data_IF_543430915521
#
_entry.id   IF_543430915521
#
_cell.length_a   1.000
_cell.length_b   1.000
_cell.length_c   1.000
_cell.angle_alpha   90.00
_cell.angle_beta   90.00
_cell.angle_gamma   90.00
#
_symmetry.space_group_name_H-M   'P 1'
#
loop_
_entity.id
_entity.type
_entity.pdbx_description
1 polymer ?
#
# COMPACT_ATOMS: atom_id res chain seq x y z
N UNK A 1 -6.37 0.08 -16.83
CA UNK A 1 -5.34 -0.87 -16.42
C UNK A 1 -5.74 -2.34 -16.91
N UNK A 2 -5.61 -3.13 -16.68
CA UNK A 2 -5.77 -4.36 -17.53
C UNK A 2 -6.96 -5.23 -16.05
N UNK A 3 -7.48 -6.25 -16.34
CA UNK A 3 -8.10 -6.84 -15.61
C UNK A 3 -7.16 -7.95 -14.54
N UNK A 4 -7.09 -8.04 -13.07
CA UNK A 4 -6.25 -8.56 -12.55
C UNK A 4 -6.34 -9.86 -12.88
N UNK A 5 -5.02 -10.87 -12.82
CA UNK A 5 -5.01 -11.84 -13.51
C UNK A 5 -5.98 -12.92 -12.71
N UNK A 6 -5.76 -12.97 -11.39
CA UNK A 6 -7.05 -13.55 -10.77
C UNK A 6 -8.06 -13.31 -10.96
N UNK A 7 -8.74 -12.87 -11.62
CA UNK A 7 -9.88 -12.20 -12.63
C UNK A 7 -9.91 -13.45 -13.91
N UNK A 8 -8.84 -12.89 -14.60
CA UNK A 8 -8.98 -13.51 -15.72
C UNK A 8 -9.60 -15.28 -15.37
N UNK A 9 -8.62 -15.42 -14.45
CA UNK A 9 -8.82 -17.23 -14.43
C UNK A 9 -9.90 -17.35 -13.94
N UNK A 10 -10.54 -16.43 -12.87
CA UNK A 10 -12.04 -16.45 -12.40
C UNK A 10 -13.01 -16.74 -13.65
N UNK A 11 -12.50 -15.77 -14.89
CA UNK A 11 -13.54 -15.92 -15.76
C UNK A 11 -13.70 -17.06 -16.61
N UNK A 12 -12.51 -17.07 -17.15
CA UNK A 12 -12.15 -18.87 -17.57
C UNK A 12 -12.73 -19.60 -16.87
N UNK A 13 -12.54 -20.07 -15.48
CA UNK A 13 -13.01 -21.10 -14.60
C UNK A 13 -14.46 -21.17 -15.02
N UNK A 14 -15.38 -20.03 -14.91
CA UNK A 14 -16.51 -20.04 -15.16
C UNK A 14 -16.80 -20.38 -15.99
N UNK A 15 -16.28 -19.90 -17.20
CA UNK A 15 -16.98 -19.95 -18.47
C UNK A 15 -16.75 -21.65 -18.76
N UNK A 16 -15.99 -22.23 -18.47
CA UNK A 16 -15.18 -23.50 -18.81
C UNK A 16 -16.53 -24.52 -18.22
N UNK A 17 -16.95 -23.74 -16.50
CA UNK A 17 -17.70 -24.53 -15.56
C UNK A 17 -19.68 -24.39 -16.54
N UNK A 18 -19.57 -23.40 -17.53
CA UNK A 18 -20.59 -23.26 -17.83
C UNK A 18 -20.82 -23.92 -19.27
N UNK A 19 -19.79 -24.20 -19.64
CA UNK A 19 -19.89 -25.03 -21.04
C UNK A 19 -20.02 -26.45 -20.80
N UNK A 20 -19.71 -27.05 -19.69
CA UNK A 20 -19.68 -28.30 -19.18
C UNK A 20 -21.10 -28.56 -18.74
N UNK A 21 -21.72 -27.45 -18.02
CA UNK A 21 -23.27 -27.59 -17.93
C UNK A 21 -24.03 -27.33 -18.68
N UNK A 22 -23.96 -27.26 -19.88
CA UNK A 22 -24.95 -26.50 -21.32
C UNK A 22 -24.70 -27.56 -21.83
N UNK A 23 -23.24 -28.29 -22.07
CA UNK A 23 -23.03 -29.57 -22.81
C UNK A 23 -21.57 -30.67 -22.38
N UNK A 24 -22.65 -31.05 -21.74
CA UNK A 24 -21.60 -32.58 -20.68
C UNK A 24 -20.73 -32.77 -21.33
N UNK A 25 -20.35 -33.02 -22.89
CA UNK A 25 -19.39 -33.35 -23.80
C UNK A 25 -18.46 -32.17 -24.20
N UNK A 26 -18.43 -31.03 -23.15
CA UNK A 26 -17.75 -30.43 -24.10
C UNK A 26 -16.47 -30.25 -23.43
N UNK A 27 -15.39 -29.93 -24.62
CA UNK A 27 -14.34 -30.08 -24.15
C UNK A 27 -13.79 -28.75 -23.59
N UNK A 28 -12.78 -29.04 -22.76
CA UNK A 28 -11.86 -27.48 -22.21
C UNK A 28 -10.97 -27.85 -22.11
N UNK A 29 -10.07 -26.49 -22.73
CA UNK A 29 -8.73 -26.57 -22.65
C UNK A 29 -7.83 -26.48 -21.06
N UNK A 30 -7.75 -27.34 -21.06
CA UNK A 30 -6.91 -27.41 -19.51
C UNK A 30 -5.82 -27.01 -19.23
N UNK A 31 -5.02 -26.97 -20.36
CA UNK A 31 -3.42 -26.20 -20.71
C UNK A 31 -3.65 -25.08 -20.69
N UNK A 32 -4.40 -24.16 -20.73
CA UNK A 32 -4.77 -23.23 -20.75
C UNK A 32 -5.40 -22.38 -19.35
N UNK A 33 -6.47 -23.17 -19.10
CA UNK A 33 -6.68 -22.99 -17.36
C UNK A 33 -5.76 -23.55 -16.51
N UNK A 34 -4.73 -24.28 -16.94
CA UNK A 34 -3.81 -24.62 -15.51
C UNK A 34 -2.38 -23.44 -15.96
N UNK A 35 -2.21 -22.83 -16.94
CA UNK A 35 -1.42 -21.68 -17.04
C UNK A 35 -2.02 -20.09 -16.79
N UNK A 36 -3.31 -20.34 -16.90
CA UNK A 36 -3.94 -19.11 -16.11
C UNK A 36 -3.76 -19.12 -14.87
N UNK A 37 -4.18 -20.42 -14.65
CA UNK A 37 -4.46 -20.72 -12.77
C UNK A 37 -3.06 -20.46 -12.06
N UNK A 38 -1.73 -20.84 -12.74
CA UNK A 38 -0.35 -20.13 -11.96
C UNK A 38 0.19 -19.30 -11.87
N UNK A 39 -0.30 -18.60 -13.01
CA UNK A 39 0.04 -17.19 -13.35
C UNK A 39 -0.34 -16.50 -12.08
N UNK A 40 -2.53 -16.46 -12.22
CA UNK A 40 -2.80 -15.96 -10.99
C UNK A 40 -2.41 -16.22 -9.83
N UNK A 41 -2.03 -18.03 -9.03
CA UNK A 41 -1.26 -18.30 -8.03
C UNK A 41 0.23 -17.72 -7.41
N UNK A 42 0.86 -17.61 -8.57
CA UNK A 42 2.12 -16.58 -8.27
C UNK A 42 2.01 -15.08 -7.97
N UNK A 43 1.05 -14.85 -8.57
CA UNK A 43 0.71 -13.46 -8.29
C UNK A 43 0.18 -12.85 -6.94
N UNK A 44 -1.02 -13.80 -6.71
CA UNK A 44 -1.72 -13.58 -5.42
C UNK A 44 -0.65 -14.31 -3.84
N UNK A 45 0.62 -14.77 -4.15
CA UNK A 45 1.43 -15.20 -3.53
C UNK A 45 2.73 -14.13 -2.86
N UNK A 46 2.70 -13.54 -4.03
CA UNK A 46 3.47 -12.19 -4.49
C UNK A 46 2.69 -11.41 -3.48
N UNK A 47 1.60 -11.05 -3.94
CA UNK A 47 1.01 -9.42 -2.90
C UNK A 47 0.80 -9.94 -1.72
N UNK A 48 0.77 -11.33 -1.31
CA UNK A 48 0.51 -12.09 0.37
C UNK A 48 1.66 -11.55 1.11
N UNK A 49 2.90 -11.70 0.39
CA UNK A 49 4.04 -11.89 1.11
C UNK A 49 4.39 -10.48 1.27
N UNK A 50 3.79 -9.44 0.77
CA UNK A 50 4.27 -8.34 0.18
C UNK A 50 3.61 -7.30 0.94
N UNK A 51 2.09 -7.53 1.41
CA UNK A 51 0.98 -7.08 2.46
C UNK A 51 2.07 -7.49 3.67
N UNK A 52 2.31 -9.23 3.79
CA UNK A 52 3.15 -9.72 5.03
C UNK A 52 4.07 -8.40 5.76
N UNK A 53 4.86 -7.75 5.06
CA UNK A 53 5.99 -6.74 5.35
C UNK A 53 5.41 -5.35 5.55
N UNK A 54 4.18 -5.37 5.74
CA UNK A 54 3.77 -3.78 6.10
C UNK A 54 3.04 -3.81 7.34
N UNK A 55 3.43 -3.01 8.46
CA UNK A 55 2.78 -3.52 9.87
C UNK A 55 1.49 -2.52 9.71
N UNK A 56 0.65 -3.19 10.17
CA UNK A 56 -0.89 -2.81 10.45
C UNK A 56 -0.88 -1.81 11.15
N UNK A 57 -1.15 -0.34 11.14
CA UNK A 57 -0.60 0.97 11.33
C UNK A 57 -2.01 1.26 11.73
N UNK A 58 -3.47 0.89 11.56
CA UNK A 58 -4.87 1.71 12.27
C UNK A 58 -5.05 0.05 12.31
N UNK A 59 -5.09 -0.14 13.74
CA UNK A 59 -5.59 -1.79 14.48
C UNK A 59 -7.35 -1.38 14.11
N UNK A 60 -7.94 -0.37 14.53
CA UNK A 60 -8.89 -0.33 14.72
C UNK A 60 -9.72 -0.17 13.17
N UNK A 61 -9.82 -0.03 11.66
CA UNK A 61 -9.61 -0.19 10.54
C UNK A 61 -9.23 -1.50 10.13
N UNK A 62 -8.09 -2.37 10.65
CA UNK A 62 -7.57 -3.43 10.33
C UNK A 62 -7.43 -4.00 8.64
N UNK A 63 -7.10 -3.09 8.15
CA UNK A 63 -7.60 -3.08 6.44
C UNK A 63 -6.59 -3.72 5.86
N UNK A 64 -5.36 -3.97 6.85
CA UNK A 64 -4.28 -5.15 6.49
C UNK A 64 -4.65 -6.72 6.95
N UNK A 65 -5.24 -6.48 7.78
CA UNK A 65 -5.81 -8.16 8.51
C UNK A 65 -6.89 -8.42 7.73
N UNK A 66 -7.72 -7.93 7.27
CA UNK A 66 -9.08 -7.98 6.15
C UNK A 66 -8.53 -7.86 4.92
N UNK A 67 -7.36 -7.74 4.35
CA UNK A 67 -6.81 -7.77 2.84
C UNK A 67 -6.04 -9.14 3.35
N UNK A 68 -5.70 -9.36 3.68
CA UNK A 68 -4.96 -10.69 4.08
C UNK A 68 -5.81 -12.37 4.35
N UNK A 69 -7.21 -11.87 5.20
CA UNK A 69 -7.61 -13.23 4.54
C UNK A 69 -8.21 -12.84 3.72
N UNK A 70 -8.24 -11.81 2.98
CA UNK A 70 -9.38 -12.22 1.45
C UNK A 70 -8.23 -13.26 0.92
N UNK A 71 -6.78 -12.47 0.66
CA UNK A 71 -5.61 -13.29 -0.07
C UNK A 71 -5.83 -14.76 0.30
N UNK A 72 -5.80 -15.36 1.44
CA UNK A 72 -5.51 -16.23 2.20
C UNK A 72 -6.57 -17.11 1.74
N UNK A 73 -7.75 -16.66 1.21
CA UNK A 73 -9.12 -17.52 1.03
C UNK A 73 -8.79 -17.74 -0.42
N UNK A 74 -8.22 -17.48 -1.24
CA UNK A 74 -7.78 -17.61 -2.59
C UNK A 74 -6.60 -18.78 -2.93
N UNK A 75 -5.34 -18.81 -1.78
CA UNK A 75 -4.63 -19.46 -1.61
C UNK A 75 -4.93 -21.30 -1.15
N UNK A 76 -6.34 -20.92 -0.18
CA UNK A 76 -6.83 -21.90 -0.34
C UNK A 76 -6.98 -22.81 -0.88
N UNK A 77 -7.56 -22.09 -1.79
CA UNK A 77 -8.62 -22.78 -2.78
C UNK A 77 -7.50 -22.79 -3.92
N UNK A 78 -6.65 -22.81 -4.12
CA UNK A 78 -5.53 -22.88 -5.17
C UNK A 78 -4.29 -24.15 -4.66
N UNK A 79 -4.46 -24.04 -3.38
CA UNK A 79 -3.88 -25.34 -2.71
C UNK A 79 -4.21 -26.97 -3.39
N UNK A 80 -5.62 -26.94 -2.47
CA UNK A 80 -6.70 -27.94 -2.73
C UNK A 80 -7.76 -28.12 -3.96
N UNK A 81 -8.37 -27.10 -4.10
CA UNK A 81 -10.01 -27.69 -5.00
C UNK A 81 -9.62 -27.18 -6.37
N UNK A 82 -8.66 -25.89 -6.90
CA UNK A 82 -8.16 -25.57 -8.16
C UNK A 82 -7.99 -26.51 -9.32
N UNK A 83 -6.70 -27.46 -8.40
CA UNK A 83 -5.66 -28.60 -9.16
C UNK A 83 -6.72 -29.17 -9.29
N UNK A 84 -7.37 -30.26 -8.60
CA UNK A 84 -8.52 -31.24 -8.70
C UNK A 84 -10.07 -30.67 -9.87
N UNK A 85 -10.58 -29.43 -10.07
CA UNK A 85 -11.30 -29.26 -10.69
C UNK A 85 -11.00 -29.27 -12.22
N UNK A 86 -9.56 -28.64 -12.31
CA UNK A 86 -8.57 -29.02 -13.75
C UNK A 86 -8.56 -30.10 -14.09
N UNK A 87 -8.41 -30.68 -12.98
CA UNK A 87 -7.95 -32.50 -13.25
C UNK A 87 -9.17 -32.93 -13.81
N UNK A 88 -10.64 -32.63 -12.84
CA UNK A 88 -12.12 -32.87 -13.37
C UNK A 88 -12.51 -32.96 -14.38
N UNK A 89 -11.88 -31.29 -14.89
CA UNK A 89 -12.40 -31.11 -16.39
C UNK A 89 -11.56 -31.81 -17.42
N UNK A 90 -10.41 -32.19 -17.07
CA UNK A 90 -9.95 -32.86 -18.65
C UNK A 90 -10.73 -34.45 -18.71
N UNK A 91 -11.35 -34.90 -17.74
CA UNK A 91 -11.98 -36.32 -17.70
C UNK A 91 -13.28 -36.30 -18.87
N UNK A 92 -13.63 -37.33 -18.78
CA UNK A 92 -14.62 -37.45 -19.98
C UNK A 92 -15.82 -38.16 -19.06
N UNK A 93 -16.17 -38.16 -17.91
CA UNK A 93 -17.56 -37.96 -17.45
C UNK A 93 -18.60 -37.19 -17.76
N UNK A 94 -19.56 -37.17 -17.53
CA UNK A 94 -21.09 -36.90 -17.58
C UNK A 94 -21.19 -35.77 -16.50
N UNK A 95 -20.90 -36.25 -15.71
CA UNK A 95 -20.80 -35.65 -14.04
C UNK A 95 -19.65 -34.43 -13.84
N UNK A 96 -19.09 -34.45 -14.55
CA UNK A 96 -17.77 -33.26 -14.52
C UNK A 96 -18.60 -31.97 -13.63
N UNK A 97 -19.62 -31.69 -14.08
CA UNK A 97 -20.29 -30.10 -13.92
C UNK A 97 -20.66 -29.95 -12.21
N UNK A 98 -21.06 -31.32 -12.01
CA UNK A 98 -21.69 -31.64 -10.66
C UNK A 98 -20.45 -31.94 -9.54
N UNK A 99 -19.63 -32.18 -10.08
CA UNK A 99 -17.90 -32.66 -9.14
C UNK A 99 -17.61 -31.05 -8.94
N UNK A 100 -17.08 -30.49 -10.62
CA UNK A 100 -16.81 -29.34 -10.09
C UNK A 100 -17.46 -28.26 -9.32
N UNK A 101 -18.77 -28.30 -9.63
CA UNK A 101 -19.48 -27.16 -8.53
C UNK A 101 -19.30 -27.77 -7.09
N UNK A 102 -19.61 -28.59 -6.84
CA UNK A 102 -19.73 -29.08 -5.61
C UNK A 102 -18.51 -28.83 -4.37
N UNK A 103 -17.21 -28.77 -5.61
CA UNK A 103 -15.53 -28.76 -5.20
C UNK A 103 -15.59 -26.85 -4.97
N UNK A 104 -16.03 -26.00 -6.02
CA UNK A 104 -15.43 -25.07 -5.97
C UNK A 104 -16.38 -24.55 -5.07
N UNK A 105 -17.65 -24.30 -5.65
CA UNK A 105 -18.99 -23.01 -5.15
C UNK A 105 -18.73 -22.95 -3.50
N UNK A 106 -18.85 -23.92 -3.04
CA UNK A 106 -19.06 -23.31 -1.50
C UNK A 106 -17.56 -22.66 -1.37
N UNK A 107 -16.42 -23.04 -1.32
CA UNK A 107 -15.30 -21.79 -1.41
C UNK A 107 -15.39 -20.78 -1.89
N UNK A 108 -15.74 -20.45 -3.27
CA UNK A 108 -15.89 -19.18 -4.26
C UNK A 108 -16.97 -18.62 -3.39
N UNK A 109 -18.03 -19.27 -2.36
CA UNK A 109 -18.51 -18.22 -1.49
C UNK A 109 -18.09 -17.55 -0.57
N UNK A 110 -17.38 -18.62 -0.27
CA UNK A 110 -16.46 -17.49 1.34
C UNK A 110 -15.77 -16.74 0.83
N UNK A 111 -15.10 -16.57 -0.48
CA UNK A 111 -13.94 -15.91 -0.97
C UNK A 111 -14.83 -14.67 -1.36
N UNK A 112 -15.96 -14.57 -1.66
CA UNK A 112 -16.84 -13.76 -2.37
C UNK A 112 -17.27 -12.82 -0.85
N UNK A 113 -17.57 -13.54 0.33
CA UNK A 113 -17.74 -12.53 1.45
C UNK A 113 -16.09 -12.00 2.26
N UNK A 114 -15.36 -12.46 1.59
CA UNK A 114 -14.16 -11.61 1.96
C UNK A 114 -13.77 -10.60 0.87
N UNK A 115 -13.95 -10.51 -0.09
CA UNK A 115 -13.87 -9.84 -1.17
C UNK A 115 -14.75 -8.75 -0.97
N UNK A 116 -16.07 -8.69 -0.22
CA UNK A 116 -17.48 -7.85 0.17
C UNK A 116 -16.84 -6.87 1.62
N UNK A 117 -16.23 -7.73 2.43
CA UNK A 117 -15.33 -7.08 3.45
C UNK A 117 -14.43 -6.54 3.04
N UNK A 118 -13.36 -6.70 2.21
CA UNK A 118 -12.30 -6.16 1.32
C UNK A 118 -12.76 -4.85 1.46
N UNK A 119 -13.85 -4.86 0.30
CA UNK A 119 -14.34 -3.49 -0.55
C UNK A 119 -14.94 -2.27 0.41
N UNK A 120 -15.59 -2.86 1.09
CA UNK A 120 -16.34 -2.40 2.69
C UNK A 120 -15.12 -1.48 3.67
N UNK A 121 -13.84 -2.61 3.88
CA UNK A 121 -12.77 -1.95 4.76
C UNK A 121 -11.81 -0.87 3.42
N UNK A 122 -11.98 -0.98 2.17
CA UNK A 122 -11.37 0.00 1.58
C UNK A 122 -12.43 1.45 1.30
N UNK A 123 -13.39 1.43 1.61
CA UNK A 123 -14.52 2.23 1.90
C UNK A 123 -14.33 3.24 2.79
N UNK A 124 -14.31 2.28 3.73
CA UNK A 124 -13.98 2.71 5.56
C UNK A 124 -12.65 3.63 5.86
N UNK A 125 -11.70 2.73 5.01
CA UNK A 125 -10.66 3.32 5.31
C UNK A 125 -10.41 4.84 4.38
N UNK A 126 -10.73 4.52 3.25
CA UNK A 126 -10.49 5.84 2.30
C UNK A 126 -11.53 7.36 2.86
N UNK A 127 -12.41 6.85 3.10
CA UNK A 127 -13.69 7.64 4.10
C UNK A 127 -12.96 8.16 5.63
N UNK A 128 -12.22 7.26 6.24
CA UNK A 128 -11.90 8.63 7.46
C UNK A 128 -10.08 8.75 7.34
N UNK A 129 -9.66 8.54 6.35
CA UNK A 129 -8.50 9.39 5.75
C UNK A 129 -8.76 10.87 5.58
N UNK A 130 -9.91 10.39 3.98
CA UNK A 130 -10.28 11.75 3.75
C UNK A 130 -11.14 12.94 4.63
N UNK A 131 -12.08 12.29 5.69
CA UNK A 131 -11.91 12.82 6.64
C UNK A 131 -11.21 14.11 7.56
N UNK A 132 -10.65 13.31 7.98
CA UNK A 132 -8.93 13.27 8.48
C UNK A 132 -8.48 14.55 7.44
N UNK A 133 -8.32 14.50 6.42
CA UNK A 133 -7.77 15.05 5.30
C UNK A 133 -8.75 16.72 5.12
N UNK A 134 -10.17 16.78 5.21
CA UNK A 134 -10.47 17.07 5.15
C UNK A 134 -11.27 18.44 6.64
N UNK A 135 -10.75 18.03 7.81
CA UNK A 135 -10.99 18.32 9.27
C UNK A 135 -9.65 18.71 9.19
N UNK A 136 -8.91 18.63 8.83
CA UNK A 136 -7.64 19.39 9.30
C UNK A 136 -7.84 20.90 8.83
N UNK A 137 -7.60 21.79 10.30
CA UNK A 137 -7.69 22.84 9.84
C UNK A 137 -6.72 24.13 9.03
N UNK A 138 -7.49 24.87 7.84
CA UNK A 138 -6.62 25.75 7.47
C UNK A 138 -5.72 26.03 7.88
N UNK A 139 -4.39 25.85 7.30
CA UNK A 139 -3.16 26.08 7.56
C UNK A 139 -2.73 27.82 7.99
N UNK A 140 -3.05 27.89 9.73
CA UNK A 140 -2.46 29.32 9.80
C UNK A 140 -0.94 29.13 10.36
N UNK A 141 -0.70 30.92 10.54
CA UNK A 141 0.88 30.48 10.98
C UNK A 141 0.83 30.04 12.38
N UNK A 142 -0.08 29.82 13.15
CA UNK A 142 -0.41 28.99 14.73
C UNK A 142 -0.70 27.33 14.81
N UNK A 143 -1.01 26.96 13.51
CA UNK A 143 -0.75 25.47 13.51
C UNK A 143 0.79 24.74 12.83
N UNK A 144 1.94 25.29 13.50
CA UNK A 144 2.87 24.47 13.37
C UNK A 144 3.71 25.25 14.94
N UNK A 145 4.31 24.13 15.10
CA UNK A 145 5.66 24.20 16.36
C UNK A 145 7.15 24.03 15.30
N UNK A 146 7.43 24.82 15.90
CA UNK A 146 8.92 24.78 15.49
C UNK A 146 10.02 24.31 16.49
N UNK A 147 10.08 23.06 16.57
CA UNK A 147 11.19 22.68 17.20
C UNK A 147 12.79 22.66 16.78
N UNK A 148 13.87 23.03 17.80
CA UNK A 148 15.34 23.11 17.66
C UNK A 148 15.71 21.54 17.03
N UNK A 149 16.29 21.62 16.07
CA UNK A 149 17.00 20.69 15.39
C UNK A 149 17.71 19.79 16.48
N UNK A 150 18.95 20.63 16.90
CA UNK A 150 19.57 20.38 18.38
C UNK A 150 18.69 19.51 19.58
N UNK A 151 17.61 19.98 19.58
CA UNK A 151 17.05 19.34 20.90
C UNK A 151 16.01 18.03 20.21
N UNK A 152 15.67 18.00 18.97
CA UNK A 152 15.36 16.86 18.24
C UNK A 152 16.01 15.50 18.56
N UNK A 153 15.30 14.55 19.22
CA UNK A 153 16.51 13.27 19.05
C UNK A 153 15.83 12.67 18.25
N UNK A 154 16.67 11.96 17.25
CA UNK A 154 17.01 11.16 15.88
C UNK A 154 17.92 10.13 16.14
N UNK A 155 17.78 8.76 15.00
CA UNK A 155 18.96 8.23 14.58
C UNK A 155 18.90 8.49 12.86
N UNK A 156 19.86 9.11 12.21
CA UNK A 156 19.82 8.62 11.02
C UNK A 156 20.00 7.54 10.29
N UNK A 157 19.55 7.82 8.90
CA UNK A 157 19.85 6.94 8.16
C UNK A 157 20.22 6.91 6.79
N UNK A 158 20.64 6.10 6.09
CA UNK A 158 20.53 6.37 4.45
C UNK A 158 19.72 6.33 3.66
N UNK A 159 19.21 6.81 2.45
CA UNK A 159 18.07 6.62 1.46
C UNK A 159 18.76 6.33 -0.22
N UNK A 160 18.14 5.22 -0.76
CA UNK A 160 19.34 5.27 -1.88
C UNK A 160 18.60 6.29 -2.95
N UNK A 161 18.97 7.36 -4.08
CA UNK A 161 18.90 8.39 -4.93
C UNK A 161 17.60 7.81 -5.72
N UNK A 162 16.59 8.46 -6.10
CA UNK A 162 15.80 7.72 -6.64
C UNK A 162 14.73 6.91 -5.94
N UNK A 163 14.63 6.27 -4.92
CA UNK A 163 13.85 5.83 -3.62
C UNK A 163 12.11 6.37 -3.92
N UNK A 164 11.44 5.63 -3.98
CA UNK A 164 10.30 5.99 -4.24
C UNK A 164 9.53 6.15 -2.64
N UNK A 165 8.90 7.39 -2.08
CA UNK A 165 8.49 7.39 -0.69
C UNK A 165 7.04 7.94 -0.98
N UNK A 166 5.98 7.02 -0.33
CA UNK A 166 4.60 6.89 -0.09
C UNK A 166 4.69 7.88 1.25
N UNK A 167 4.33 9.01 1.07
CA UNK A 167 3.69 10.36 2.25
C UNK A 167 2.44 9.49 3.18
N UNK A 168 3.16 9.47 4.58
CA UNK A 168 1.86 9.48 5.39
C UNK A 168 1.76 10.74 6.10
N UNK A 169 2.33 11.90 5.90
CA UNK A 169 2.80 13.13 6.63
C UNK A 169 3.43 14.29 6.39
N UNK A 170 2.97 15.76 6.43
CA UNK A 170 3.81 16.71 6.07
C UNK A 170 3.93 18.05 6.40
N UNK A 171 4.88 18.59 7.06
CA UNK A 171 4.25 19.64 7.99
C UNK A 171 3.98 21.06 7.57
N UNK A 172 4.38 20.93 6.25
CA UNK A 172 4.07 22.70 5.55
C UNK A 172 4.89 23.32 6.28
N UNK A 173 4.31 24.98 5.79
CA UNK A 173 4.83 26.11 6.52
C UNK A 173 5.54 27.23 5.44
N UNK A 174 4.98 27.68 5.09
CA UNK A 174 5.72 28.67 4.07
C UNK A 174 6.03 30.43 4.15
N UNK A 175 5.05 30.85 5.72
CA UNK A 175 5.70 32.32 6.41
C UNK A 175 7.23 31.55 7.23
N UNK A 176 7.98 31.97 6.81
CA UNK A 176 9.70 31.65 7.45
C UNK A 176 10.40 32.85 7.80
N UNK A 177 10.95 33.09 8.95
CA UNK A 177 11.63 34.03 8.99
C UNK A 177 13.30 33.78 8.14
N UNK A 178 13.60 34.95 7.53
CA UNK A 178 15.34 34.83 6.60
C UNK A 178 16.20 34.26 7.19
N UNK A 179 16.67 34.90 9.01
CA UNK A 179 17.32 34.37 9.62
C UNK A 179 17.86 33.26 10.28
N UNK A 180 16.99 32.00 9.86
CA UNK A 180 16.87 30.72 10.71
C UNK A 180 16.80 29.42 9.18
N UNK A 181 17.22 28.55 10.19
CA UNK A 181 17.02 27.23 8.90
C UNK A 181 16.02 26.43 9.07
N UNK A 182 15.00 26.06 8.36
CA UNK A 182 13.94 25.41 8.54
C UNK A 182 13.69 24.53 7.41
N UNK A 183 13.57 23.07 8.67
CA UNK A 183 13.16 22.07 7.65
C UNK A 183 11.92 21.55 7.47
N UNK A 184 11.34 21.12 6.56
CA UNK A 184 9.96 20.75 6.51
C UNK A 184 10.14 18.93 6.49
N UNK A 185 9.23 18.77 7.34
CA UNK A 185 9.13 16.70 7.46
C UNK A 185 8.28 16.40 6.69
N UNK A 186 8.67 15.00 6.20
CA UNK A 186 7.94 14.30 5.75
C UNK A 186 8.06 13.11 6.30
N UNK A 187 7.16 12.31 6.81
CA UNK A 187 6.82 11.28 7.24
C UNK A 187 6.47 10.40 6.17
N UNK A 188 7.48 9.48 5.73
CA UNK A 188 6.76 8.15 4.16
C UNK A 188 7.07 6.79 4.83
N UNK A 189 6.80 6.10 3.55
CA UNK A 189 7.79 4.56 3.76
C UNK A 189 8.08 4.57 2.38
N UNK A 190 9.17 4.05 2.56
CA UNK A 190 9.94 3.56 1.68
C UNK A 190 9.53 2.47 0.70
N UNK A 191 9.01 2.49 -0.91
CA UNK A 191 8.42 1.94 -1.02
C UNK A 191 9.67 0.43 -1.46
N UNK A 192 10.51 0.37 -1.14
CA UNK A 192 11.28 -0.64 -1.70
C UNK A 192 11.79 -1.70 -0.47
N UNK A 193 11.94 -1.09 0.83
CA UNK A 193 12.34 -1.31 1.89
C UNK A 193 11.02 -1.77 2.62
N UNK A 194 10.08 -0.96 2.59
CA UNK A 194 8.75 -1.06 3.72
C UNK A 194 9.06 -0.04 5.08
N UNK A 195 10.25 0.53 5.34
CA UNK A 195 10.58 1.15 7.00
C UNK A 195 10.23 2.58 6.48
N UNK A 196 9.12 2.56 7.95
CA UNK A 196 8.98 4.02 7.83
C UNK A 196 10.10 5.22 8.29
N UNK A 197 10.09 5.76 7.48
CA UNK A 197 11.19 7.29 8.01
C UNK A 197 10.74 8.66 7.88
N UNK A 198 11.62 9.71 8.23
CA UNK A 198 11.67 10.82 8.39
C UNK A 198 12.41 11.20 7.00
N UNK A 199 11.49 12.20 6.31
CA UNK A 199 12.61 13.35 5.52
C UNK A 199 12.36 14.11 5.75
N UNK A 200 14.30 14.96 6.09
CA UNK A 200 13.96 16.54 6.36
C UNK A 200 14.50 17.26 5.61
N UNK A 201 13.53 17.98 4.42
CA UNK A 201 13.86 18.75 3.31
C UNK A 201 13.85 20.14 3.41
N UNK A 202 14.64 20.78 3.34
CA UNK A 202 15.54 22.90 3.30
C UNK A 202 13.83 23.01 3.25
N UNK A 203 13.03 23.63 3.63
CA UNK A 203 11.68 24.64 3.75
C UNK A 203 12.16 25.50 2.19
N UNK A 204 12.81 26.27 1.57
CA UNK A 204 12.65 26.98 0.89
C UNK A 204 13.14 26.52 -0.52
N UNK A 205 13.13 25.12 -0.91
CA UNK A 205 13.41 24.13 -1.96
C UNK A 205 12.99 23.35 -2.40
N UNK A 206 11.80 22.98 -1.08
CA UNK A 206 11.15 21.80 -1.03
C UNK A 206 9.69 22.42 -1.30
N UNK A 207 9.19 22.51 -2.54
CA UNK A 207 7.82 22.44 -3.11
C UNK A 207 6.82 21.38 -3.07
N UNK A 208 5.88 21.39 -2.45
CA UNK A 208 4.72 20.04 -1.84
C UNK A 208 3.64 21.15 -2.21
N UNK A 209 2.39 20.58 -3.17
CA UNK A 209 1.33 21.56 -3.36
C UNK A 209 0.50 19.86 -2.77
N UNK A 210 -0.09 20.23 -1.22
CA UNK A 210 -1.03 18.94 -0.73
C UNK A 210 -2.25 18.34 -1.76
N UNK A 211 -2.61 19.38 -2.78
CA UNK A 211 -4.13 19.51 -3.38
C UNK A 211 -3.37 18.73 -4.35
N UNK A 212 -2.75 19.26 -4.96
CA UNK A 212 -2.18 19.00 -6.37
C UNK A 212 -1.53 17.76 -6.77
N UNK A 213 -0.59 17.05 -5.81
CA UNK A 213 0.78 16.24 -5.48
C UNK A 213 0.32 15.11 -5.51
N UNK A 214 1.07 14.21 -5.87
CA UNK A 214 1.34 12.29 -5.59
C UNK A 214 1.25 12.23 -4.49
N UNK A 215 1.05 11.33 -3.75
CA UNK A 215 1.40 10.98 -2.18
C UNK A 215 2.90 10.21 -2.29
N UNK A 216 3.18 9.99 -3.44
CA UNK A 216 4.33 9.08 -3.93
C UNK A 216 5.81 10.28 -4.36
N UNK A 217 6.45 10.60 -3.71
CA UNK A 217 7.53 11.14 -3.81
C UNK A 217 8.90 10.84 -4.39
N UNK A 218 9.67 11.03 -4.91
CA UNK A 218 10.90 10.50 -5.39
C UNK A 218 11.88 10.97 -4.63
N UNK A 219 12.97 10.34 -3.90
CA UNK A 219 13.76 10.77 -2.72
C UNK A 219 14.83 11.43 -4.44
N UNK A 220 15.52 12.45 -3.84
CA UNK A 220 16.54 12.91 -4.42
C UNK A 220 18.11 13.18 -3.47
N UNK A 221 18.73 12.65 -3.98
CA UNK A 221 19.91 12.92 -3.40
C UNK A 221 20.09 14.26 -2.29
N UNK A 222 20.63 13.60 -1.39
CA UNK A 222 21.33 14.50 0.30
C UNK A 222 22.29 15.90 -0.06
N UNK A 223 21.58 17.12 0.32
CA UNK A 223 22.09 17.98 1.07
C UNK A 223 23.15 17.19 1.53
N UNK A 224 24.70 17.37 1.27
CA UNK A 224 25.63 16.35 1.67
C UNK A 224 25.65 16.62 3.27
N UNK A 225 25.78 14.93 3.96
CA UNK A 225 25.82 14.65 4.82
C UNK A 225 26.40 15.26 5.65
N UNK A 226 25.57 16.27 6.62
CA UNK A 226 26.17 16.52 8.71
C UNK A 226 25.57 15.17 8.75
N UNK A 227 27.13 14.65 8.94
CA UNK A 227 28.10 13.85 10.17
C UNK A 227 27.15 14.79 11.27
N UNK A 228 26.58 13.72 12.19
CA UNK A 228 25.49 14.51 13.40
C UNK A 228 26.29 15.36 13.98
N UNK A 229 27.54 15.91 13.63
CA UNK A 229 28.19 17.03 15.33
C UNK A 229 27.65 17.96 15.79
N UNK A 230 26.98 18.53 15.05
CA UNK A 230 26.14 20.06 15.42
C UNK A 230 25.87 20.78 14.67
N UNK A 231 23.74 20.71 14.97
CA UNK A 231 23.18 21.13 14.83
C UNK A 231 23.23 22.94 15.22
N UNK A 232 23.17 23.65 14.81
CA UNK A 232 23.14 25.18 14.88
C UNK A 232 21.85 25.46 15.83
N UNK A 233 21.91 26.56 16.73
CA UNK A 233 21.04 27.34 17.44
C UNK A 233 19.69 27.74 16.14
N UNK A 234 20.04 27.60 15.34
CA UNK A 234 19.07 28.38 14.14
C UNK A 234 18.44 27.34 13.42
N UNK A 235 18.91 26.45 13.92
CA UNK A 235 18.19 25.10 13.07
C UNK A 235 16.91 24.87 13.54
N UNK A 236 16.21 24.96 13.15
CA UNK A 236 14.22 24.32 13.43
C UNK A 236 13.76 23.00 11.93
N UNK A 237 12.83 22.17 12.56
CA UNK A 237 12.03 21.10 12.45
C UNK A 237 10.83 21.79 12.20
N UNK A 238 10.14 22.30 11.62
CA UNK A 238 8.46 22.35 10.95
C UNK A 238 7.71 21.21 11.54
N UNK A 239 6.97 21.62 13.06
CA UNK A 239 5.76 20.11 12.98
C UNK A 239 4.17 20.43 12.98
N UNK A 240 3.67 20.08 12.09
CA UNK A 240 2.19 20.41 11.89
C UNK A 240 1.37 19.79 13.19
N UNK A 241 0.93 20.76 14.10
CA UNK A 241 0.36 20.65 15.33
C UNK A 241 -0.88 19.73 15.01
N UNK A 242 -1.51 19.70 14.06
CA UNK A 242 -2.54 18.85 14.14
C UNK A 242 -2.00 17.29 13.76
N UNK A 243 -1.30 17.20 13.12
CA UNK A 243 -0.08 15.50 12.73
C UNK A 243 1.07 15.56 13.91
N UNK A 244 0.79 16.01 15.43
CA UNK A 244 1.42 15.57 16.12
C UNK A 244 1.72 14.10 16.44
N UNK A 245 0.83 13.48 16.82
CA UNK A 245 0.32 12.27 17.16
C UNK A 245 1.33 11.26 15.68
N UNK A 246 1.56 11.48 14.48
CA UNK A 246 2.60 10.98 13.73
C UNK A 246 4.01 11.32 13.57
N UNK A 247 3.70 13.02 13.44
CA UNK A 247 5.02 13.93 13.54
C UNK A 247 5.83 13.19 14.72
N UNK A 248 5.99 13.41 15.53
CA UNK A 248 6.36 13.68 16.89
C UNK A 248 6.95 11.67 16.64
N UNK A 249 6.59 11.05 16.34
CA UNK A 249 7.56 9.89 16.42
C UNK A 249 8.88 9.46 16.41
N UNK A 250 9.23 8.27 16.74
CA UNK A 250 10.80 7.87 16.78
C UNK A 250 11.32 7.40 15.66
N UNK A 251 11.43 7.94 14.41
CA UNK A 251 11.67 7.66 13.03
C UNK A 251 12.98 7.55 12.81
N UNK A 252 13.65 6.56 11.91
CA UNK A 252 14.62 6.92 11.58
C UNK A 252 15.37 8.07 10.34
N UNK A 253 16.05 8.67 10.58
CA UNK A 253 15.57 10.58 9.58
C UNK A 253 17.00 10.37 9.03
N UNK A 254 16.52 10.60 7.74
CA UNK A 254 17.12 11.22 6.28
C UNK A 254 17.18 12.88 5.95
N UNK A 255 17.96 13.60 5.37
CA UNK A 255 17.84 14.84 4.85
C UNK A 255 17.83 14.91 3.24
N UNK A 256 17.17 14.75 2.71
CA UNK A 256 17.26 15.31 1.19
C UNK A 256 16.04 15.79 0.62
N UNK A 257 15.25 15.85 -0.42
CA UNK A 257 14.55 16.45 -1.48
C UNK A 257 13.58 15.40 -1.59
N UNK A 258 11.82 15.61 -1.61
CA UNK A 258 11.24 14.53 -2.34
C UNK A 258 11.08 15.61 -3.79
N UNK A 259 10.78 14.79 -5.11
CA UNK A 259 10.71 15.67 -6.48
C UNK A 259 9.37 15.02 -6.48
N UNK A 260 8.08 15.64 -6.75
CA UNK A 260 6.79 15.15 -7.27
C UNK A 260 6.33 15.50 -8.06
N UNK A 261 6.68 14.26 -9.37
CA UNK A 261 6.41 14.69 -10.43
C UNK A 261 5.16 14.65 -10.74
N UNK A 262 4.20 15.37 -11.63
CA UNK A 262 2.78 16.02 -11.71
C UNK A 262 2.20 14.96 -12.26
#
# INVERSE_FOLDING_TARGET
MGRPEQQIFIDKLTASLLSVKDNKVAVIDTKELQSLFDLAKTVNFKRQTNLEKISEFDSDLNYKGITMEYFKSYNGLFQNEIPKAILIFGEKSEDRFERVANLILPKLKVTKQKELALKQAQIDFETKYKELSKSQAKRTGSDYEFVKLKDFNFSTTTLKDGAKIELLSFSGGDNLSEENIYYKQFIGIDKTSGDTLRILALAPIQHYDFDKALRVGTYMIDLQIRNQMTASDKEYIIFNTNQADIEKGNYKTVFGILNFDR
#
